data_IF_802576896369
#
_entry.id   IF_802576896369
#
_cell.length_a   1.000
_cell.length_b   1.000
_cell.length_c   1.000
_cell.angle_alpha   90.00
_cell.angle_beta   90.00
_cell.angle_gamma   90.00
#
_symmetry.space_group_name_H-M   'P 1'
#
loop_
_entity.id
_entity.type
_entity.pdbx_description
1 polymer ?
#
# COMPACT_ATOMS: atom_id res chain seq x y z
N UNK A 1 -15.30 14.99 7.84
CA UNK A 1 -13.71 15.18 7.00
C UNK A 1 -12.66 15.55 8.01
N UNK A 2 -11.66 14.52 7.72
CA UNK A 2 -10.33 15.27 8.61
C UNK A 2 -9.97 16.33 7.47
N UNK A 3 -9.70 17.41 7.84
CA UNK A 3 -9.04 18.59 7.25
C UNK A 3 -7.58 18.52 7.40
N UNK A 4 -6.71 17.68 6.12
CA UNK A 4 -5.11 18.18 6.80
C UNK A 4 -5.00 19.42 6.30
N UNK A 5 -4.57 19.79 7.43
CA UNK A 5 -4.29 21.58 7.41
C UNK A 5 -3.13 22.07 5.98
N UNK A 6 -2.42 20.81 5.35
CA UNK A 6 -1.41 20.68 4.15
C UNK A 6 -2.20 20.10 2.90
N UNK A 7 -2.43 20.87 1.96
CA UNK A 7 -3.15 20.14 0.51
C UNK A 7 -2.11 19.29 -0.07
N UNK A 8 -2.03 18.01 0.30
CA UNK A 8 -0.83 17.18 -0.22
C UNK A 8 -0.63 17.17 -1.85
N UNK A 9 -0.15 17.76 -2.57
CA UNK A 9 0.29 17.73 -4.01
C UNK A 9 0.19 16.90 -4.11
N UNK A 10 -0.08 16.75 -5.75
CA UNK A 10 -0.48 14.99 -6.37
C UNK A 10 0.37 14.40 -6.97
N UNK A 11 1.70 14.40 -6.50
CA UNK A 11 2.90 13.71 -6.48
C UNK A 11 3.05 13.20 -5.54
N UNK A 12 2.35 13.86 -4.62
CA UNK A 12 2.63 12.78 -2.77
C UNK A 12 1.85 11.84 -2.74
N UNK A 13 0.25 12.55 -3.06
CA UNK A 13 -1.08 11.25 -3.33
C UNK A 13 -0.12 10.28 -4.02
N UNK A 14 -0.03 10.31 -5.74
CA UNK A 14 0.46 9.53 -6.08
C UNK A 14 1.27 8.54 -5.46
N UNK A 15 2.68 9.16 -5.19
CA UNK A 15 3.74 8.38 -4.32
C UNK A 15 3.27 7.41 -2.96
N UNK A 16 1.90 7.95 -2.07
CA UNK A 16 1.57 7.29 -1.23
C UNK A 16 0.81 6.27 -1.83
N UNK A 17 -0.23 6.34 -2.63
CA UNK A 17 -1.09 5.12 -3.36
C UNK A 17 -0.30 4.24 -4.19
N UNK A 18 0.53 4.45 -4.59
CA UNK A 18 1.55 3.20 -5.14
C UNK A 18 2.43 2.35 -4.26
N UNK A 19 2.66 3.00 -2.91
CA UNK A 19 2.98 2.51 -1.91
C UNK A 19 2.15 1.45 -1.13
N UNK A 20 1.01 2.21 -0.80
CA UNK A 20 -0.43 1.20 -0.69
C UNK A 20 -0.72 -0.15 -1.59
N UNK A 21 -0.48 0.41 -2.84
CA UNK A 21 -0.60 -1.47 -3.60
C UNK A 21 1.11 -2.36 -3.45
N UNK A 22 1.61 -1.49 -3.49
CA UNK A 22 2.80 -2.41 -3.28
C UNK A 22 2.53 -3.23 -2.07
N UNK A 23 2.24 -2.72 -0.84
CA UNK A 23 1.86 -2.93 0.69
C UNK A 23 1.22 -4.28 0.53
N UNK A 24 0.20 -4.16 0.02
CA UNK A 24 -0.83 -4.93 -0.61
C UNK A 24 -0.37 -6.40 -1.11
N UNK A 25 0.21 -5.93 -1.90
CA UNK A 25 0.68 -7.00 -3.31
C UNK A 25 1.82 -7.82 -2.37
N UNK A 26 2.89 -7.27 -1.63
CA UNK A 26 3.74 -7.98 -0.91
C UNK A 26 3.19 -9.04 0.45
N UNK A 27 2.20 -8.39 1.04
CA UNK A 27 0.87 -8.93 2.04
C UNK A 27 0.95 -10.25 1.98
N UNK A 28 0.28 -10.23 0.66
CA UNK A 28 -0.83 -10.98 0.12
C UNK A 28 0.21 -12.26 -0.74
N UNK A 29 0.46 -12.01 -1.52
CA UNK A 29 2.17 -12.89 -2.47
C UNK A 29 2.91 -13.27 -1.93
N UNK A 30 3.44 -12.28 0.03
CA UNK A 30 4.39 -13.19 0.45
C UNK A 30 3.82 -13.70 1.96
N UNK A 31 2.67 -13.92 1.91
CA UNK A 31 1.81 -14.68 2.76
C UNK A 31 1.46 -15.94 2.43
N UNK A 32 1.10 -16.26 1.38
CA UNK A 32 0.89 -17.23 0.35
C UNK A 32 2.13 -18.26 -0.13
N UNK A 33 2.99 -17.66 -0.40
CA UNK A 33 4.43 -18.40 -0.65
C UNK A 33 5.07 -18.71 0.36
N UNK A 34 4.87 -17.83 1.87
CA UNK A 34 5.62 -18.57 3.26
C UNK A 34 4.75 -18.98 3.42
N UNK A 35 3.48 -19.39 3.46
CA UNK A 35 2.35 -20.54 4.04
C UNK A 35 2.90 -21.56 3.15
N UNK A 36 3.13 -21.83 1.99
CA UNK A 36 3.87 -23.03 1.37
C UNK A 36 2.16 -23.27 0.45
N UNK A 37 1.23 -22.20 -0.06
CA UNK A 37 0.22 -22.25 -1.15
C UNK A 37 0.44 -21.92 -1.91
N UNK A 38 1.32 -21.02 -2.34
CA UNK A 38 2.07 -20.77 -3.46
C UNK A 38 3.71 -21.34 -3.59
N UNK A 39 4.07 -22.59 -4.35
CA UNK A 39 4.97 -23.39 -4.79
C UNK A 39 5.13 -23.34 -6.32
N UNK A 40 6.18 -23.80 -6.46
CA UNK A 40 6.87 -23.84 -7.72
C UNK A 40 5.89 -24.58 -8.73
N UNK A 41 5.32 -25.45 -8.60
CA UNK A 41 3.95 -26.42 -9.38
C UNK A 41 2.70 -25.63 -9.40
N UNK A 42 2.75 -24.28 -8.67
CA UNK A 42 1.43 -23.52 -8.41
C UNK A 42 1.31 -23.06 -10.01
N UNK A 43 0.56 -23.04 -11.13
CA UNK A 43 -0.05 -22.47 -12.22
C UNK A 43 -0.87 -21.15 -11.78
N UNK A 44 -0.75 -19.90 -13.01
CA UNK A 44 -1.29 -18.81 -13.07
C UNK A 44 -2.77 -18.72 -12.85
N UNK A 45 -3.64 -19.59 -12.84
CA UNK A 45 -5.03 -19.78 -12.48
C UNK A 45 -4.96 -19.96 -11.04
N UNK A 46 -4.37 -20.70 -10.46
CA UNK A 46 -4.20 -20.99 -9.32
C UNK A 46 -3.99 -20.40 -8.07
N UNK A 47 -2.74 -19.51 -8.83
CA UNK A 47 -2.27 -17.76 -8.09
C UNK A 47 -3.15 -17.00 -8.15
N UNK A 48 -4.09 -16.74 -9.05
CA UNK A 48 -5.08 -15.66 -8.93
C UNK A 48 -6.28 -16.17 -7.94
N UNK A 49 -6.75 -17.24 -8.15
CA UNK A 49 -7.83 -17.33 -7.37
C UNK A 49 -7.20 -17.44 -5.79
N UNK A 50 -6.16 -17.92 -5.45
CA UNK A 50 -5.49 -17.58 -4.18
C UNK A 50 -5.12 -16.11 -3.49
N UNK A 51 -5.26 -15.59 -4.60
CA UNK A 51 -5.06 -13.98 -4.45
C UNK A 51 -6.38 -13.48 -4.01
N UNK A 52 -7.32 -14.04 -4.93
CA UNK A 52 -9.12 -13.58 -4.69
C UNK A 52 -9.23 -13.70 -3.53
N UNK A 53 -8.89 -14.78 -2.48
CA UNK A 53 -9.22 -15.14 -1.43
C UNK A 53 -8.90 -14.45 -0.30
N UNK A 54 -7.33 -14.02 -1.16
CA UNK A 54 -6.18 -13.51 0.45
C UNK A 54 -6.68 -11.63 0.30
N UNK A 55 -6.53 -11.48 1.93
CA UNK A 55 -6.73 -10.35 2.59
C UNK A 55 -5.84 -9.82 3.23
N UNK A 56 -5.55 -8.70 3.20
CA UNK A 56 -4.39 -7.59 3.01
C UNK A 56 -4.84 -6.92 4.78
N UNK A 57 -4.37 -6.34 5.41
CA UNK A 57 -4.61 -5.42 6.64
C UNK A 57 -3.56 -3.96 5.74
N UNK A 58 -4.29 -2.92 6.25
CA UNK A 58 -3.93 -1.41 6.15
C UNK A 58 -3.50 -0.56 7.09
N UNK A 59 -2.65 -0.58 7.86
CA UNK A 59 -2.12 0.04 8.59
C UNK A 59 -1.31 1.51 8.21
N UNK A 60 -2.15 2.29 8.47
CA UNK A 60 -1.57 3.76 8.15
C UNK A 60 -0.28 4.51 8.86
N UNK A 61 0.19 3.47 10.15
CA UNK A 61 1.48 3.54 11.02
C UNK A 61 2.36 2.73 10.32
N UNK A 62 2.51 1.86 9.66
CA UNK A 62 3.00 0.57 9.27
C UNK A 62 3.38 1.31 7.24
N UNK A 63 2.34 1.51 6.65
CA UNK A 63 2.32 1.70 6.01
C UNK A 63 3.45 3.51 5.35
N UNK A 64 3.05 4.12 6.45
CA UNK A 64 3.88 5.24 6.72
C UNK A 64 5.53 5.10 7.07
N UNK A 65 5.51 4.17 8.04
CA UNK A 65 6.97 3.43 8.44
C UNK A 65 7.50 3.22 7.13
N UNK A 66 6.76 2.66 6.47
CA UNK A 66 7.88 1.71 5.17
C UNK A 66 8.35 2.87 4.24
N UNK A 67 7.40 3.16 3.79
CA UNK A 67 7.47 4.75 2.76
C UNK A 67 8.40 5.58 3.79
N UNK A 68 8.36 5.88 4.26
CA UNK A 68 9.61 6.85 5.30
C UNK A 68 10.94 6.12 5.33
N UNK A 69 11.22 5.08 5.31
CA UNK A 69 12.40 4.39 5.30
C UNK A 69 12.90 4.56 3.90
N UNK A 70 12.21 3.99 3.05
CA UNK A 70 12.17 4.24 1.49
C UNK A 70 12.60 5.63 1.36
N UNK A 71 12.22 6.36 1.86
CA UNK A 71 12.62 7.68 1.31
C UNK A 71 13.92 8.02 1.97
N UNK A 72 14.42 7.46 3.11
CA UNK A 72 15.22 8.04 3.96
C UNK A 72 16.67 7.43 2.97
N UNK A 73 16.67 6.40 2.41
CA UNK A 73 17.53 5.58 1.41
C UNK A 73 17.67 6.56 0.24
N UNK A 74 16.36 7.39 -0.11
CA UNK A 74 16.47 7.97 -1.57
C UNK A 74 17.24 9.18 -1.24
N UNK A 75 18.20 9.95 -1.78
CA UNK A 75 18.76 11.51 -1.69
C UNK A 75 17.93 12.29 -2.29
N UNK A 76 17.10 11.85 -2.92
CA UNK A 76 15.69 12.83 -3.52
C UNK A 76 14.93 13.08 -2.49
N UNK A 77 14.48 14.49 -2.13
CA UNK A 77 13.64 15.19 -1.86
C UNK A 77 12.35 16.25 -1.95
N UNK A 78 12.21 15.71 -3.56
CA UNK A 78 10.55 15.43 -3.96
C UNK A 78 9.48 15.42 -3.34
N UNK A 79 9.42 14.24 -2.45
CA UNK A 79 8.42 13.73 -1.67
C UNK A 79 9.08 13.96 -0.10
N UNK A 80 8.23 15.01 0.41
CA UNK A 80 8.92 14.97 2.16
C UNK A 80 7.86 14.28 3.02
N UNK A 81 8.50 13.71 3.94
CA UNK A 81 8.15 12.65 5.25
C UNK A 81 6.48 12.47 5.05
N UNK A 82 5.85 11.30 4.80
CA UNK A 82 4.95 10.80 4.84
C UNK A 82 4.48 10.90 6.36
N UNK A 83 2.72 11.34 6.96
CA UNK A 83 2.92 10.73 8.11
C UNK A 83 1.23 9.87 8.18
N UNK A 84 0.74 8.86 8.99
CA UNK A 84 -0.09 7.97 9.12
C UNK A 84 -1.47 8.64 8.45
N UNK A 85 -1.35 10.51 9.12
CA UNK A 85 -2.41 10.90 8.61
C UNK A 85 -2.50 11.32 6.81
N UNK A 86 -1.79 11.28 6.23
CA UNK A 86 -1.42 11.24 4.98
C UNK A 86 -1.80 9.82 4.41
N UNK A 87 -1.63 9.18 4.52
CA UNK A 87 -1.81 7.80 4.39
C UNK A 87 -3.27 7.39 4.76
N UNK A 88 -4.01 7.53 5.80
CA UNK A 88 -5.64 7.89 5.83
C UNK A 88 -6.36 8.70 4.89
N UNK A 89 -5.66 9.53 4.77
CA UNK A 89 -6.22 10.48 3.85
C UNK A 89 -6.50 9.47 2.31
N UNK A 90 -5.28 9.14 1.78
CA UNK A 90 -4.65 8.78 0.32
C UNK A 90 -5.73 7.83 0.58
N UNK A 91 -5.76 6.72 1.29
CA UNK A 91 -6.85 5.71 1.17
C UNK A 91 -8.47 5.94 1.27
N UNK A 92 -8.85 7.20 2.16
CA UNK A 92 -10.19 7.43 1.69
C UNK A 92 -10.24 7.96 0.21
N UNK A 93 -9.40 8.85 -0.42
CA UNK A 93 -9.58 9.21 -1.74
C UNK A 93 -9.89 8.20 -2.39
N UNK A 94 -9.02 6.91 -2.29
CA UNK A 94 -9.21 5.55 -3.65
C UNK A 94 -10.52 5.06 -3.00
N UNK A 95 -10.98 5.09 -1.83
CA UNK A 95 -12.28 4.08 -1.76
C UNK A 95 -13.28 5.36 -2.13
N UNK A 96 -13.45 6.97 -2.15
CA UNK A 96 -14.54 7.16 -2.78
C UNK A 96 -13.68 6.97 -4.12
N UNK A 97 -13.21 6.75 -4.77
CA UNK A 97 -13.02 6.31 -6.23
C UNK A 97 -13.50 5.06 -6.90
N UNK A 98 -13.78 3.94 -5.84
CA UNK A 98 -14.55 3.13 -5.97
C UNK A 98 -13.05 1.86 -6.09
N UNK A 99 -11.92 1.90 -5.03
CA UNK A 99 -10.93 1.03 -4.95
C UNK A 99 -11.22 0.74 -3.97
N UNK A 100 -11.24 -0.92 -4.11
CA UNK A 100 -11.89 -1.91 -2.73
C UNK A 100 -10.77 -2.10 -1.95
N UNK A 101 -10.71 -0.80 -0.94
CA UNK A 101 -9.99 -0.83 0.06
C UNK A 101 -10.70 -1.20 1.17
N UNK A 102 -10.17 -1.97 2.29
CA UNK A 102 -10.73 -2.06 3.81
C UNK A 102 -11.14 -1.66 4.26
#
# INVERSE_FOLDING_TARGET
>A
MESIDDVLSPEKIAFIAYNIGVYESVQKFGGLITSGKITDGTDVSKVAELLSQSTAFYDAIMIAGLINAMLYDTKDKTIERVSPKHVRYVMSQLKATGVSLP
#
